data_IF_716384960903
#
_entry.id   IF_716384960903
#
_cell.length_a   1.000
_cell.length_b   1.000
_cell.length_c   1.000
_cell.angle_alpha   90.00
_cell.angle_beta   90.00
_cell.angle_gamma   90.00
#
_symmetry.space_group_name_H-M   'P 1'
#
loop_
_entity.id
_entity.type
_entity.pdbx_description
1 polymer ?
#
# COMPACT_ATOMS: atom_id res chain seq x y z
N UNK A 1 -19.79 -20.16 -4.87
CA UNK A 1 -18.85 -19.59 -3.92
C UNK A 1 -17.24 -19.86 -4.46
N UNK A 2 -16.69 -18.43 -4.87
CA UNK A 2 -15.27 -18.62 -5.13
C UNK A 2 -14.04 -18.98 -4.18
N UNK A 3 -13.02 -19.74 -4.33
CA UNK A 3 -12.26 -20.02 -3.36
C UNK A 3 -11.22 -18.90 -3.24
N UNK A 4 -10.94 -18.42 -4.92
CA UNK A 4 -9.86 -17.23 -4.03
C UNK A 4 -10.11 -15.37 -3.56
N UNK A 5 -11.42 -15.51 -3.19
CA UNK A 5 -11.68 -14.59 -2.14
C UNK A 5 -11.73 -14.39 -0.37
N UNK A 6 -11.38 -15.89 -0.12
CA UNK A 6 -10.71 -16.36 0.78
C UNK A 6 -9.91 -15.54 1.70
N UNK A 7 -8.71 -15.29 1.10
CA UNK A 7 -7.85 -14.67 1.53
C UNK A 7 -7.69 -13.15 1.53
N UNK A 8 -9.11 -12.28 0.91
CA UNK A 8 -8.95 -11.31 0.54
C UNK A 8 -8.84 -10.19 2.15
N UNK A 9 -8.43 -9.32 2.41
CA UNK A 9 -8.17 -8.31 2.93
C UNK A 9 -8.61 -6.75 3.02
N UNK A 10 -9.13 -6.31 3.50
CA UNK A 10 -10.20 -5.04 3.27
C UNK A 10 -9.94 -3.68 4.00
N UNK A 11 -9.00 -3.22 3.71
CA UNK A 11 -8.84 -1.79 4.80
C UNK A 11 -9.08 -0.39 4.49
N UNK A 12 -9.76 0.02 4.85
CA UNK A 12 -10.40 1.41 4.83
C UNK A 12 -9.29 2.66 5.66
N UNK A 13 -8.52 3.47 4.47
CA UNK A 13 -7.67 3.85 4.90
C UNK A 13 -7.36 5.32 4.20
N UNK A 14 -6.70 6.46 5.32
CA UNK A 14 -6.34 8.00 4.97
C UNK A 14 -4.67 7.76 4.54
N UNK A 15 -5.20 8.58 3.38
CA UNK A 15 -3.80 8.77 2.74
C UNK A 15 -2.53 9.27 4.28
N UNK A 16 -1.96 9.51 4.34
CA UNK A 16 -1.35 10.41 4.98
C UNK A 16 -0.54 11.19 4.40
N UNK A 17 0.58 10.94 3.40
CA UNK A 17 1.15 11.35 2.33
C UNK A 17 1.78 10.78 0.90
N UNK A 18 1.73 11.62 0.08
CA UNK A 18 2.24 10.63 -1.57
C UNK A 18 3.20 11.58 -2.05
N UNK A 19 4.05 10.94 -2.72
CA UNK A 19 4.95 11.76 -3.22
C UNK A 19 5.10 10.75 -4.73
N UNK A 20 5.82 11.93 -5.75
CA UNK A 20 5.83 11.17 -6.97
C UNK A 20 4.34 11.15 -7.50
N UNK A 21 4.37 10.58 -8.92
CA UNK A 21 2.82 10.15 -9.68
C UNK A 21 3.44 9.34 -10.10
N UNK A 22 2.21 8.97 -11.42
CA UNK A 22 2.55 8.02 -12.59
C UNK A 22 1.98 6.93 -12.30
N UNK A 23 1.81 5.86 -13.55
CA UNK A 23 1.09 4.88 -13.17
C UNK A 23 2.50 3.63 -13.80
N UNK A 24 2.78 2.98 -12.55
CA UNK A 24 3.92 1.84 -13.64
C UNK A 24 3.49 0.64 -13.29
N UNK A 25 5.08 -0.45 -13.84
CA UNK A 25 4.21 -1.70 -14.06
C UNK A 25 3.93 -2.57 -12.79
N UNK A 26 4.52 -2.03 -11.53
CA UNK A 26 4.86 -2.34 -10.54
C UNK A 26 4.34 -2.64 -9.46
N UNK A 27 4.09 -2.99 -8.24
CA UNK A 27 3.67 -2.33 -7.09
C UNK A 27 3.95 -2.81 -6.35
N UNK A 28 4.37 -2.14 -4.71
CA UNK A 28 5.08 -2.76 -4.01
C UNK A 28 3.80 -2.62 -2.53
N UNK A 29 3.74 -3.27 -1.83
CA UNK A 29 2.91 -3.14 -0.55
C UNK A 29 3.69 -3.61 0.56
N UNK A 30 3.65 -2.62 1.70
CA UNK A 30 3.95 -3.35 2.92
C UNK A 30 3.16 -2.94 4.02
N UNK A 31 2.73 -3.79 4.73
CA UNK A 31 1.99 -3.96 5.85
C UNK A 31 2.43 -4.08 7.21
N UNK A 32 2.56 -2.27 7.92
CA UNK A 32 3.46 -2.05 9.04
C UNK A 32 2.44 -2.21 9.99
N UNK A 33 2.33 -3.00 11.36
CA UNK A 33 1.90 -2.33 12.94
C UNK A 33 3.24 -2.28 13.89
N UNK A 34 3.49 -1.22 13.50
CA UNK A 34 4.80 -0.65 15.15
C UNK A 34 3.88 -0.67 16.45
N UNK A 35 4.95 -0.99 17.54
CA UNK A 35 4.53 -0.85 18.93
C UNK A 35 4.00 0.99 19.04
N UNK A 36 3.13 0.59 20.19
CA UNK A 36 2.28 2.12 19.99
C UNK A 36 3.07 3.25 20.43
N UNK A 37 3.87 3.04 21.73
CA UNK A 37 5.34 3.51 21.64
C UNK A 37 6.21 4.33 21.10
N UNK A 38 6.38 3.40 19.63
CA UNK A 38 6.87 3.94 18.38
C UNK A 38 6.69 4.23 17.38
N UNK A 39 5.01 4.08 17.08
CA UNK A 39 4.57 4.56 15.99
C UNK A 39 4.77 6.15 15.25
N UNK A 40 5.14 7.06 15.77
CA UNK A 40 5.18 8.72 15.61
C UNK A 40 6.43 8.38 15.30
N UNK A 41 7.96 7.84 15.24
CA UNK A 41 9.31 7.25 15.31
C UNK A 41 9.25 6.63 13.70
N UNK A 42 8.60 5.35 14.14
CA UNK A 42 8.64 4.55 12.74
C UNK A 42 7.67 5.72 11.03
N UNK A 43 6.41 6.35 11.61
CA UNK A 43 5.98 7.11 10.92
C UNK A 43 7.02 8.11 10.26
N UNK A 44 7.50 8.92 11.15
CA UNK A 44 8.62 9.88 10.75
C UNK A 44 9.47 9.32 9.86
N UNK A 45 10.11 8.26 10.15
CA UNK A 45 11.37 7.10 9.26
C UNK A 45 10.76 6.70 8.03
N UNK A 46 9.61 6.68 7.59
CA UNK A 46 8.85 5.97 6.71
C UNK A 46 9.03 6.97 5.48
N UNK A 47 8.17 7.97 6.14
CA UNK A 47 8.15 9.17 5.56
C UNK A 47 9.60 10.17 5.02
N UNK A 48 10.52 9.92 5.72
CA UNK A 48 11.67 10.56 4.95
C UNK A 48 12.35 9.39 4.35
N UNK A 49 11.93 8.13 4.13
CA UNK A 49 12.38 6.93 2.98
C UNK A 49 11.85 7.09 1.83
N UNK A 50 10.47 7.55 2.10
CA UNK A 50 9.19 7.68 0.99
C UNK A 50 9.41 8.67 0.07
N UNK A 51 9.62 9.40 0.30
CA UNK A 51 10.06 11.22 -0.35
C UNK A 51 11.11 10.80 -0.75
N UNK A 52 12.25 9.98 -0.74
CA UNK A 52 13.19 9.80 -1.70
C UNK A 52 12.81 9.19 -3.14
N UNK A 53 11.76 8.42 -2.57
CA UNK A 53 11.34 7.43 -3.59
C UNK A 53 11.46 8.11 -5.48
N UNK A 54 10.87 8.77 -5.48
CA UNK A 54 10.51 9.50 -7.13
C UNK A 54 11.94 9.68 -7.36
N UNK A 55 12.98 10.30 -6.91
CA UNK A 55 13.94 10.38 -6.92
C UNK A 55 14.97 9.00 -7.67
N UNK A 56 14.87 7.95 -7.07
CA UNK A 56 15.37 6.73 -7.18
C UNK A 56 15.13 6.03 -7.98
N UNK A 57 16.11 5.35 -9.42
CA UNK A 57 15.24 4.57 -10.69
C UNK A 57 15.24 3.61 -10.23
N UNK A 58 14.02 3.49 -11.13
CA UNK A 58 13.12 1.91 -11.28
C UNK A 58 12.00 2.71 -10.07
N UNK A 59 11.95 3.40 -9.48
CA UNK A 59 10.65 4.05 -8.95
C UNK A 59 9.82 4.84 -9.24
N UNK A 60 8.54 4.95 -9.19
CA UNK A 60 8.35 6.24 -9.53
C UNK A 60 7.27 7.06 -8.22
N UNK A 61 6.39 6.09 -7.77
CA UNK A 61 5.69 7.06 -6.55
C UNK A 61 5.96 6.27 -5.23
N UNK A 62 5.38 6.78 -4.28
CA UNK A 62 4.95 6.42 -2.71
C UNK A 62 3.78 6.88 -2.21
N UNK A 63 3.56 6.20 -1.35
CA UNK A 63 2.21 6.60 -0.71
C UNK A 63 2.31 5.44 0.86
N UNK A 64 2.05 6.83 2.02
CA UNK A 64 1.82 6.07 3.27
C UNK A 64 0.52 6.41 3.27
N UNK A 65 -0.07 5.38 4.27
CA UNK A 65 -1.67 5.32 4.27
C UNK A 65 -1.95 4.84 5.61
N UNK A 66 -2.55 5.03 6.83
CA UNK A 66 -3.38 4.60 7.80
C UNK A 66 -4.64 4.25 7.76
N UNK A 67 -4.62 2.68 8.33
CA UNK A 67 -5.89 2.28 8.44
C UNK A 67 -6.70 3.00 9.57
N UNK A 68 -7.92 3.39 8.97
CA UNK A 68 -9.06 3.91 9.78
C UNK A 68 -10.31 2.80 10.00
N UNK A 69 -10.49 2.47 11.33
CA UNK A 69 -11.37 1.40 11.59
C UNK A 69 -12.85 2.53 11.98
N UNK A 70 -13.93 2.57 11.04
CA UNK A 70 -15.00 3.18 11.13
C UNK A 70 -15.60 2.84 12.51
N UNK A 71 -15.59 3.81 13.49
CA UNK A 71 -16.78 3.73 14.56
C UNK A 71 -17.34 2.49 14.75
N UNK A 72 -18.45 2.74 13.74
CA UNK A 72 -19.51 1.83 13.63
C UNK A 72 -19.15 0.11 12.87
N UNK A 73 -17.73 -0.01 12.83
CA UNK A 73 -17.72 -1.62 12.55
C UNK A 73 -17.05 -1.73 13.65
N UNK A 74 -17.14 -1.34 15.04
CA UNK A 74 -16.38 -1.58 15.91
C UNK A 74 -17.42 -2.51 17.08
N UNK A 75 -17.60 -3.70 16.49
CA UNK A 75 -18.34 -4.92 17.15
C UNK A 75 -17.25 -5.47 18.08
N UNK A 76 -18.50 -5.96 19.24
CA UNK A 76 -17.84 -6.69 20.25
C UNK A 76 -17.12 -7.75 19.67
N UNK A 77 -17.31 -8.18 18.84
CA UNK A 77 -16.42 -9.21 18.15
C UNK A 77 -15.00 -9.31 18.02
N UNK A 78 -14.83 -7.54 17.24
CA UNK A 78 -13.21 -7.02 17.07
C UNK A 78 -12.69 -6.51 18.58
N UNK A 79 -13.62 -6.08 19.44
CA UNK A 79 -13.30 -5.72 20.87
C UNK A 79 -12.15 -7.33 21.50
N UNK A 80 -13.25 -8.26 21.28
CA UNK A 80 -12.94 -9.68 21.97
C UNK A 80 -11.47 -10.31 21.30
N UNK A 81 -11.29 -9.98 19.94
CA UNK A 81 -9.95 -10.32 19.56
C UNK A 81 -8.90 -9.41 19.52
N UNK A 82 -9.34 -8.14 20.08
CA UNK A 82 -7.95 -7.64 20.72
C UNK A 82 -7.72 -6.70 19.39
N UNK A 83 -7.97 -6.56 18.76
CA UNK A 83 -7.85 -5.79 17.19
C UNK A 83 -6.53 -6.21 16.63
N UNK A 84 -6.27 -7.40 17.12
CA UNK A 84 -4.90 -8.49 16.25
C UNK A 84 -5.02 -9.01 14.57
N UNK A 85 -6.56 -8.70 14.51
CA UNK A 85 -7.25 -9.06 13.06
C UNK A 85 -6.14 -8.25 12.04
N UNK A 86 -5.79 -9.25 11.01
CA UNK A 86 -5.20 -8.34 9.76
C UNK A 86 -5.09 -7.30 9.03
N UNK A 87 -5.56 -6.27 9.83
CA UNK A 87 -5.67 -4.91 9.91
C UNK A 87 -4.08 -4.38 10.74
N UNK A 88 -3.40 -4.11 9.35
CA UNK A 88 -2.11 -3.32 9.67
C UNK A 88 -2.24 -1.66 9.92
N UNK A 89 -1.68 -1.09 10.89
CA UNK A 89 -1.65 0.39 11.69
C UNK A 89 -1.27 1.38 10.13
N UNK A 90 -0.14 0.71 9.32
CA UNK A 90 0.28 1.15 8.37
C UNK A 90 0.15 0.26 7.05
N UNK A 91 -0.14 1.01 6.06
CA UNK A 91 0.36 0.94 4.62
C UNK A 91 1.28 1.60 3.70
N UNK A 92 2.38 1.12 3.27
CA UNK A 92 3.60 1.69 2.29
C UNK A 92 2.90 1.01 1.28
N UNK A 93 2.69 1.97 0.02
CA UNK A 93 2.70 1.76 -1.63
C UNK A 93 3.47 2.47 -2.12
N UNK A 94 4.03 1.34 -3.14
CA UNK A 94 5.54 2.22 -3.57
C UNK A 94 5.04 1.84 -4.99
N UNK A 95 5.08 2.34 -5.96
CA UNK A 95 4.86 1.99 -7.22
C UNK A 95 6.42 2.61 -7.65
N UNK A 96 6.54 1.48 -8.95
CA UNK A 96 8.12 1.56 -10.03
C UNK A 96 7.69 0.68 -11.45
N UNK A 97 8.78 1.07 -12.16
CA UNK A 97 8.64 0.42 -13.64
C UNK A 97 9.78 -0.72 -13.52
N UNK A 98 10.80 -0.99 -12.12
CA UNK A 98 11.81 -1.90 -12.39
C UNK A 98 11.54 -2.63 -10.59
N UNK A 99 10.96 -3.96 -10.97
CA UNK A 99 10.79 -5.02 -9.91
C UNK A 99 11.66 -5.26 -8.95
N UNK A 100 12.56 -5.14 -9.33
CA UNK A 100 14.44 -5.57 -9.06
C UNK A 100 14.48 -3.70 -8.06
N UNK A 101 14.31 -2.95 -8.15
CA UNK A 101 13.81 -1.56 -7.66
C UNK A 101 12.98 -1.79 -6.35
N UNK A 102 12.33 -2.32 -6.67
CA UNK A 102 11.13 -2.64 -4.94
C UNK A 102 11.75 -3.65 -4.37
N UNK A 103 12.08 -4.47 -4.64
CA UNK A 103 12.71 -5.38 -3.63
C UNK A 103 13.96 -5.63 -3.06
N UNK A 104 14.80 -4.26 -3.60
CA UNK A 104 16.11 -3.77 -3.39
C UNK A 104 15.72 -2.50 -2.05
N UNK A 105 14.55 -1.93 -2.47
CA UNK A 105 14.08 -1.11 -1.32
C UNK A 105 13.50 -1.90 0.54
N UNK A 106 12.52 -2.79 -0.25
CA UNK A 106 12.35 -3.40 0.69
C UNK A 106 13.27 -4.48 1.68
N UNK A 107 14.47 -4.70 1.15
CA UNK A 107 15.53 -5.09 1.59
C UNK A 107 16.64 -4.34 1.69
N UNK A 108 16.99 -3.14 1.28
CA UNK A 108 17.53 -2.23 2.11
C UNK A 108 16.80 -0.93 2.93
N UNK A 109 16.56 -0.54 2.20
CA UNK A 109 15.65 1.16 3.13
C UNK A 109 14.82 0.66 4.67
N UNK A 110 13.71 -0.16 4.02
CA UNK A 110 13.12 -0.84 4.47
C UNK A 110 13.37 -1.32 5.85
N UNK A 111 14.18 -2.60 5.39
CA UNK A 111 14.89 -2.95 6.32
C UNK A 111 15.66 -2.70 7.17
N UNK A 112 16.15 -1.32 7.13
CA UNK A 112 17.09 -0.09 8.63
C UNK A 112 16.08 0.05 9.14
N UNK A 113 14.72 0.23 8.87
CA UNK A 113 13.82 0.68 9.35
C UNK A 113 12.86 -0.79 10.56
N UNK A 114 13.59 -1.32 10.06
CA UNK A 114 12.79 -2.39 11.27
C UNK A 114 11.83 -3.04 10.13
N UNK A 115 11.03 -2.51 9.10
CA UNK A 115 9.78 -3.07 8.56
C UNK A 115 9.87 -4.47 7.41
N UNK A 116 11.42 -4.35 7.23
CA UNK A 116 11.97 -5.74 6.86
C UNK A 116 11.04 -6.53 6.65
N UNK A 117 10.85 -7.35 7.83
CA UNK A 117 10.48 -8.63 8.55
C UNK A 117 8.41 -8.32 8.48
N UNK A 118 7.86 -7.27 7.79
CA UNK A 118 6.81 -6.90 8.11
C UNK A 118 6.02 -7.12 6.54
N UNK A 119 4.99 -8.02 6.21
CA UNK A 119 4.45 -8.54 5.26
C UNK A 119 4.43 -7.86 3.81
N UNK A 120 4.73 -8.23 3.12
CA UNK A 120 5.10 -7.28 1.90
C UNK A 120 4.80 -8.12 0.45
N UNK A 121 4.32 -7.41 -0.55
CA UNK A 121 3.80 -7.46 -1.28
C UNK A 121 4.30 -7.41 -3.16
N UNK A 122 4.98 -7.75 -3.80
CA UNK A 122 4.78 -7.07 -5.19
C UNK A 122 3.95 -7.58 -6.00
N UNK A 123 2.86 -6.39 -6.73
CA UNK A 123 2.20 -6.45 -7.46
C UNK A 123 2.53 -6.04 -9.06
N UNK A 124 2.30 -7.05 -10.23
CA UNK A 124 2.48 -6.41 -11.66
C UNK A 124 1.17 -5.56 -12.20
N UNK A 125 1.11 -4.80 -12.72
CA UNK A 125 -0.12 -4.48 -13.20
C UNK A 125 -0.70 -5.29 -14.58
N UNK A 126 -1.75 -5.43 -14.37
CA UNK A 126 -2.35 -5.91 -15.86
C UNK A 126 -3.65 -5.41 -16.46
N UNK A 127 -4.10 -4.69 -16.25
CA UNK A 127 -4.85 -2.61 -16.65
C UNK A 127 -5.20 -1.94 -15.66
N UNK A 128 -4.88 -0.94 -16.57
CA UNK A 128 -5.58 0.27 -16.18
C UNK A 128 -6.46 0.87 -17.10
N UNK A 129 -7.37 1.73 -16.28
CA UNK A 129 -8.43 2.66 -17.47
C UNK A 129 -8.75 3.33 -16.50
N UNK A 130 -8.83 4.74 -17.61
CA UNK A 130 -8.78 6.26 -17.30
C UNK A 130 -10.62 6.42 -17.49
N UNK A 131 -11.24 7.51 -17.14
CA UNK A 131 -12.55 8.07 -17.83
C UNK A 131 -12.28 8.02 -18.86
N UNK A 132 -11.42 8.38 -19.66
CA UNK A 132 -11.44 8.77 -21.25
C UNK A 132 -11.58 7.53 -22.04
N UNK A 133 -10.38 6.00 -21.30
CA UNK A 133 -10.58 5.01 -22.11
C UNK A 133 -12.13 4.37 -22.15
N UNK A 134 -12.80 4.57 -20.88
CA UNK A 134 -14.45 4.31 -20.72
C UNK A 134 -14.86 4.48 -21.47
N UNK A 135 -15.09 6.01 -22.14
CA UNK A 135 -15.75 6.44 -23.15
C UNK A 135 -15.32 6.57 -24.38
N UNK A 136 -14.03 6.12 -24.90
CA UNK A 136 -14.44 5.59 -26.17
C UNK A 136 -14.57 4.29 -26.38
N UNK A 137 -14.08 3.00 -25.22
CA UNK A 137 -15.33 2.02 -25.26
C UNK A 137 -16.83 2.63 -25.57
N UNK A 138 -17.02 2.92 -24.79
CA UNK A 138 -18.76 3.37 -24.85
C UNK A 138 -19.17 3.82 -26.29
N UNK A 139 -18.31 4.61 -27.23
CA UNK A 139 -18.35 5.04 -28.51
C UNK A 139 -18.24 3.66 -29.55
N UNK A 140 -17.16 3.42 -29.30
CA UNK A 140 -17.07 2.01 -29.95
C UNK A 140 -18.30 0.60 -30.19
N UNK A 141 -18.51 0.71 -28.80
CA UNK A 141 -20.28 -0.51 -28.56
C UNK A 141 -21.04 0.34 -28.99
N UNK A 142 -21.44 1.82 -29.44
CA UNK A 142 -22.25 2.15 -30.07
C UNK A 142 -22.54 2.13 -31.48
N UNK A 143 -21.06 1.62 -32.16
CA UNK A 143 -21.40 1.72 -33.47
C UNK A 143 -21.82 -0.28 -34.31
#
# INVERSE_FOLDING_TARGET
>A
MMPHHRNMVRSQCRVIDSYGGGIAGSLLTVRVSPEASQADATCRALLEVLRQVPNEIGLTSAHLLRTETPQLAQTKEQKIRGGKDAVADWIVIVSGYDARALEDLTSGKLALLGVGSAQHDIYRLSYAATPRDLQLNRQLQQQ
#
